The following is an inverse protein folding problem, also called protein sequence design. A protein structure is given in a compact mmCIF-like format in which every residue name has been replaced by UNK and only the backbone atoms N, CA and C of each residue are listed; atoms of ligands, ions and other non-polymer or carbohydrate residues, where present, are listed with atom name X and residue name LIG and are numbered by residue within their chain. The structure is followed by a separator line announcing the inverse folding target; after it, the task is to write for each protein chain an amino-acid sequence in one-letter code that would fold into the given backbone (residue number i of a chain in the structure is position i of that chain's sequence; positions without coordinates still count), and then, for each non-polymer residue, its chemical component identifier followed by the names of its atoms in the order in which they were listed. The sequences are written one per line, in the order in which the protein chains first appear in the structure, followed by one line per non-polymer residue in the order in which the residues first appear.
data_IF_826118032382
#
_entry.id   IF_826118032382
#
_cell.length_a   1.000
_cell.length_b   1.000
_cell.length_c   1.000
_cell.angle_alpha   90.00
_cell.angle_beta   90.00
_cell.angle_gamma   90.00
#
_symmetry.space_group_name_H-M   'P 1'
#
loop_
_entity.id
_entity.type
_entity.pdbx_description
1 polymer ?
#
# COMPACT_ATOMS: atom_id res chain seq x y z
N UNK A 1 9.68 8.66 -35.23
CA UNK A 1 10.72 9.67 -35.99
C UNK A 1 12.21 10.28 -35.41
N UNK A 2 12.33 9.91 -34.93
CA UNK A 2 14.33 10.27 -33.95
C UNK A 2 15.10 9.21 -34.29
N UNK A 3 14.46 7.62 -33.83
CA UNK A 3 15.54 6.73 -34.40
C UNK A 3 15.56 6.39 -35.83
N UNK A 4 15.26 7.35 -36.77
CA UNK A 4 15.38 7.32 -38.10
C UNK A 4 16.49 8.02 -38.45
N UNK A 5 16.77 9.39 -38.22
CA UNK A 5 17.55 10.18 -38.33
C UNK A 5 19.24 10.08 -37.46
N UNK A 6 19.03 9.18 -36.30
CA UNK A 6 20.68 9.08 -36.09
C UNK A 6 21.05 7.25 -36.86
N UNK A 7 19.68 7.14 -37.43
CA UNK A 7 20.36 5.76 -38.64
C UNK A 7 20.82 6.65 -39.76
N UNK A 8 20.40 7.20 -40.25
CA UNK A 8 21.01 8.07 -41.87
C UNK A 8 21.68 9.02 -41.38
N UNK A 9 22.15 9.24 -40.38
CA UNK A 9 23.43 10.48 -39.97
C UNK A 9 24.34 9.38 -39.97
N UNK A 10 24.19 8.28 -38.90
CA UNK A 10 25.27 6.99 -38.89
C UNK A 10 25.89 6.21 -40.54
N UNK A 11 24.73 6.16 -41.18
CA UNK A 11 24.77 5.71 -42.73
C UNK A 11 25.78 7.00 -43.57
N UNK A 12 25.72 8.35 -43.70
CA UNK A 12 25.80 9.01 -44.43
C UNK A 12 27.33 9.46 -43.83
N UNK A 13 27.85 9.05 -42.20
CA UNK A 13 28.76 9.25 -42.05
C UNK A 13 30.05 8.19 -42.16
N UNK A 14 29.35 7.11 -42.50
CA UNK A 14 29.47 5.78 -43.06
C UNK A 14 30.14 6.01 -44.39
N UNK A 15 28.99 6.91 -45.33
CA UNK A 15 29.68 6.83 -46.68
C UNK A 15 30.77 8.00 -47.33
N UNK A 16 30.45 8.78 -46.35
CA UNK A 16 31.62 9.55 -46.48
C UNK A 16 33.24 9.37 -45.88
N UNK A 17 33.22 8.50 -45.04
CA UNK A 17 34.77 7.69 -44.80
C UNK A 17 34.79 6.57 -45.96
N UNK A 18 33.86 5.53 -46.53
CA UNK A 18 34.26 4.90 -47.80
C UNK A 18 34.57 5.87 -49.37
N UNK A 19 34.38 7.12 -49.12
CA UNK A 19 34.34 7.96 -50.34
C UNK A 19 35.35 8.52 -50.36
N UNK A 20 36.48 8.69 -49.80
CA UNK A 20 37.60 9.18 -49.86
C UNK A 20 38.67 8.29 -50.78
N UNK A 21 39.59 8.72 -51.94
CA UNK A 21 40.04 7.99 -52.32
C UNK A 21 40.93 6.90 -51.79
N UNK A 22 40.81 6.25 -51.73
CA UNK A 22 41.58 5.36 -51.61
C UNK A 22 42.55 5.17 -52.74
N UNK A 23 43.60 6.05 -53.43
CA UNK A 23 44.65 5.78 -54.57
C UNK A 23 45.78 6.08 -53.99
N UNK A 24 46.39 5.25 -52.67
CA UNK A 24 47.77 5.41 -52.66
C UNK A 24 48.32 4.45 -51.79
N UNK A 25 48.04 2.85 -51.93
CA UNK A 25 48.74 1.59 -51.24
C UNK A 25 48.59 0.89 -52.96
N UNK A 26 48.76 0.61 -53.69
CA UNK A 26 49.54 -0.50 -54.27
C UNK A 26 50.45 -0.23 -55.54
N UNK A 27 51.82 -0.60 -54.67
CA UNK A 27 53.05 -0.31 -55.19
C UNK A 27 53.59 -1.16 -56.81
N UNK A 28 53.24 -0.97 -57.62
CA UNK A 28 53.41 -1.01 -59.23
C UNK A 28 54.34 0.05 -59.66
N UNK A 29 55.68 -0.11 -60.34
CA UNK A 29 56.61 0.84 -61.20
C UNK A 29 55.43 1.03 -62.70
N UNK A 30 55.48 2.36 -62.56
CA UNK A 30 55.60 2.99 -63.87
C UNK A 30 55.96 4.39 -63.60
N UNK A 31 56.56 4.51 -64.89
CA UNK A 31 57.22 6.52 -64.50
C UNK A 31 56.19 7.07 -64.65
N UNK A 32 56.27 7.79 -63.63
CA UNK A 32 55.89 9.17 -63.48
C UNK A 32 56.25 10.23 -64.02
N UNK A 33 56.17 10.70 -65.32
CA UNK A 33 56.70 11.99 -66.40
C UNK A 33 56.39 13.14 -64.87
N UNK A 34 57.64 13.64 -65.33
CA UNK A 34 57.23 15.06 -64.37
C UNK A 34 56.43 16.40 -65.44
N UNK A 35 54.63 16.49 -64.43
CA UNK A 35 54.67 17.57 -64.61
C UNK A 35 54.18 18.35 -63.13
N UNK A 36 54.96 19.22 -62.88
CA UNK A 36 54.32 20.67 -62.06
C UNK A 36 53.41 20.91 -61.17
N UNK A 37 53.97 21.18 -60.09
CA UNK A 37 53.21 21.55 -59.60
C UNK A 37 52.38 21.23 -57.97
N UNK A 38 52.85 20.08 -57.31
CA UNK A 38 52.14 19.83 -55.94
C UNK A 38 53.50 18.45 -55.49
N UNK A 39 54.22 19.59 -54.23
CA UNK A 39 55.04 19.08 -53.69
C UNK A 39 53.92 17.68 -52.72
N UNK A 40 54.60 16.49 -52.51
CA UNK A 40 54.33 15.43 -51.97
C UNK A 40 54.29 15.72 -50.58
N UNK A 41 54.33 16.29 -49.92
CA UNK A 41 54.06 16.90 -48.68
C UNK A 41 52.94 17.66 -48.12
N UNK A 42 52.50 18.92 -49.23
CA UNK A 42 51.43 19.46 -49.50
C UNK A 42 49.79 18.27 -48.91
N UNK A 43 50.04 17.21 -49.99
CA UNK A 43 49.32 16.12 -49.95
C UNK A 43 49.22 15.37 -48.95
N UNK A 44 50.57 15.47 -47.96
CA UNK A 44 50.30 14.49 -47.03
C UNK A 44 49.99 15.19 -45.81
N UNK A 45 49.97 17.16 -46.16
CA UNK A 45 49.36 17.81 -44.71
C UNK A 45 48.18 18.02 -45.18
N UNK A 46 47.37 17.45 -46.14
CA UNK A 46 46.04 17.78 -46.51
C UNK A 46 45.32 16.50 -45.71
N UNK A 47 45.75 15.71 -46.23
CA UNK A 47 45.18 14.24 -45.59
C UNK A 47 45.19 14.26 -44.08
N UNK A 48 46.74 14.49 -43.50
CA UNK A 48 46.84 14.73 -41.97
C UNK A 48 45.81 15.77 -41.14
N UNK A 49 45.32 16.82 -42.29
CA UNK A 49 44.13 17.68 -41.83
C UNK A 49 42.59 17.25 -41.82
N UNK A 50 42.56 16.49 -42.90
CA UNK A 50 41.55 16.11 -43.29
C UNK A 50 40.93 15.25 -41.88
N UNK A 51 41.71 14.22 -41.76
CA UNK A 51 42.05 13.15 -40.93
C UNK A 51 41.47 13.56 -39.60
N UNK A 52 42.65 14.74 -39.04
CA UNK A 52 41.83 15.61 -37.92
C UNK A 52 41.06 16.50 -37.60
N UNK A 53 40.46 16.75 -38.65
CA UNK A 53 38.89 17.32 -38.78
C UNK A 53 37.87 16.38 -38.72
N UNK A 54 38.03 15.02 -39.25
CA UNK A 54 36.77 13.82 -39.12
C UNK A 54 36.99 13.85 -37.38
N UNK A 55 38.20 13.52 -37.08
CA UNK A 55 37.74 13.18 -35.88
C UNK A 55 37.65 13.71 -34.48
N UNK A 56 38.02 15.46 -34.77
CA UNK A 56 37.10 16.85 -34.50
C UNK A 56 35.55 16.54 -34.52
N UNK A 57 35.30 16.26 -35.63
CA UNK A 57 33.85 15.94 -36.37
C UNK A 57 33.08 14.62 -35.32
N UNK A 58 33.68 13.50 -35.43
CA UNK A 58 32.97 12.48 -34.23
C UNK A 58 33.03 13.27 -33.47
N UNK A 59 33.64 13.66 -33.04
CA UNK A 59 34.03 13.90 -31.15
C UNK A 59 32.88 15.29 -30.68
N UNK A 60 32.54 15.93 -31.68
CA UNK A 60 31.29 16.75 -31.36
C UNK A 60 30.03 16.26 -31.98
N UNK A 61 29.78 14.85 -32.68
CA UNK A 61 28.70 14.52 -32.55
C UNK A 61 28.41 14.07 -31.63
N UNK A 62 29.40 13.18 -31.11
CA UNK A 62 29.38 11.96 -29.55
C UNK A 62 29.16 12.81 -28.57
N UNK A 63 29.45 14.24 -28.46
CA UNK A 63 28.88 14.80 -27.15
C UNK A 63 27.67 15.68 -27.82
N UNK A 64 26.99 15.79 -29.00
CA UNK A 64 25.81 16.38 -29.24
C UNK A 64 24.76 15.22 -28.77
N UNK A 65 25.33 13.80 -29.40
CA UNK A 65 24.26 12.73 -28.63
C UNK A 65 24.16 12.63 -27.21
N UNK A 66 25.09 13.15 -26.52
CA UNK A 66 25.27 12.86 -25.19
C UNK A 66 24.08 13.45 -24.66
N UNK A 67 24.22 15.29 -25.05
CA UNK A 67 23.74 16.17 -24.55
C UNK A 67 22.28 15.71 -25.05
N UNK A 68 21.81 15.42 -26.03
CA UNK A 68 20.27 14.69 -26.51
C UNK A 68 20.33 13.20 -25.58
N UNK A 69 21.05 12.73 -25.40
CA UNK A 69 20.56 11.56 -24.10
C UNK A 69 19.98 12.31 -22.88
N UNK A 70 20.95 13.35 -22.32
CA UNK A 70 20.28 14.09 -21.07
C UNK A 70 19.21 14.66 -21.12
N UNK A 71 18.84 15.44 -22.16
CA UNK A 71 17.83 16.03 -22.16
C UNK A 71 16.67 15.24 -22.28
N UNK A 72 16.45 13.80 -22.33
CA UNK A 72 15.61 12.69 -22.68
C UNK A 72 15.58 12.53 -21.55
N UNK A 73 16.70 12.24 -20.99
CA UNK A 73 16.45 11.88 -19.66
C UNK A 73 15.38 12.34 -18.01
N UNK A 74 15.95 14.13 -18.74
CA UNK A 74 15.33 15.49 -17.83
C UNK A 74 13.91 15.13 -18.21
N UNK A 75 13.50 14.81 -19.62
CA UNK A 75 11.60 14.73 -19.63
C UNK A 75 10.90 13.69 -19.38
N UNK A 76 11.93 12.49 -19.49
CA UNK A 76 11.37 11.68 -18.60
C UNK A 76 10.93 11.58 -17.11
N UNK A 77 12.67 11.84 -16.32
CA UNK A 77 12.19 12.91 -14.95
C UNK A 77 10.85 13.19 -14.49
N UNK A 78 10.86 14.54 -15.16
CA UNK A 78 9.67 15.15 -15.29
C UNK A 78 8.29 14.35 -15.37
N UNK A 79 8.18 13.78 -16.70
CA UNK A 79 7.11 12.95 -16.69
C UNK A 79 6.76 11.93 -15.50
N UNK A 80 7.83 11.03 -15.20
CA UNK A 80 7.47 10.50 -13.79
C UNK A 80 6.85 11.29 -12.89
N UNK A 81 7.78 12.47 -12.36
CA UNK A 81 7.20 13.38 -11.11
C UNK A 81 5.60 13.67 -11.64
N UNK A 82 5.56 14.24 -12.55
CA UNK A 82 3.53 14.30 -13.38
C UNK A 82 3.01 13.56 -13.19
N UNK A 83 3.14 12.05 -13.16
CA UNK A 83 2.33 11.06 -12.87
C UNK A 83 2.28 11.12 -11.63
N UNK A 84 3.49 10.60 -10.70
CA UNK A 84 3.55 11.08 -9.67
C UNK A 84 2.12 12.21 -8.61
N UNK A 85 2.80 13.01 -9.00
CA UNK A 85 1.79 13.65 -8.57
C UNK A 85 0.31 14.02 -9.03
N UNK A 86 -0.30 13.73 -10.41
CA UNK A 86 -1.59 12.68 -10.52
C UNK A 86 -1.94 11.97 -9.76
N UNK A 87 -1.54 10.66 -9.44
CA UNK A 87 -1.38 9.60 -8.56
C UNK A 87 -1.73 9.95 -7.27
N UNK A 88 -1.26 11.16 -6.58
CA UNK A 88 -1.37 11.97 -4.84
C UNK A 88 -2.50 12.37 -4.72
N UNK A 89 -2.67 13.21 -5.94
CA UNK A 89 -3.79 14.10 -6.33
C UNK A 89 -5.29 13.47 -6.09
N UNK A 90 -5.24 12.20 -7.08
CA UNK A 90 -6.04 11.38 -7.22
C UNK A 90 -6.62 10.46 -5.66
N UNK A 91 -5.38 9.98 -5.14
CA UNK A 91 -5.47 9.50 -3.85
C UNK A 91 -6.07 10.47 -2.77
N UNK A 92 -5.36 11.96 -2.74
CA UNK A 92 -5.76 12.55 -1.67
C UNK A 92 -7.53 12.67 -2.27
N UNK A 93 -7.82 13.06 -3.20
CA UNK A 93 -9.86 13.13 -3.43
C UNK A 93 -9.95 12.00 -2.89
N UNK A 94 -9.95 10.55 -3.19
CA UNK A 94 -10.70 9.85 -2.53
C UNK A 94 -10.63 9.32 -1.26
N UNK A 95 -9.67 9.69 -0.72
CA UNK A 95 -9.38 9.63 0.69
C UNK A 95 -10.25 11.06 1.02
N UNK A 96 -10.37 11.91 0.99
CA UNK A 96 -11.53 12.94 0.98
C UNK A 96 -12.84 12.45 0.60
N UNK A 97 -12.86 12.08 -0.56
CA UNK A 97 -14.51 11.48 -0.27
C UNK A 97 -14.72 10.44 0.39
N UNK A 98 -14.38 9.42 0.87
CA UNK A 98 -14.01 8.40 2.01
C UNK A 98 -14.76 9.05 3.03
N UNK A 99 -13.65 9.94 3.66
CA UNK A 99 -13.91 10.61 4.70
C UNK A 99 -15.27 11.40 5.44
N UNK A 100 -15.64 11.86 4.03
CA UNK A 100 -16.79 13.16 3.66
C UNK A 100 -17.56 12.33 3.77
N UNK A 101 -17.82 10.92 2.79
CA UNK A 101 -19.10 10.06 3.34
C UNK A 101 -19.34 9.34 4.91
N UNK A 102 -17.69 8.96 5.26
CA UNK A 102 -18.26 8.96 6.78
C UNK A 102 -18.79 9.82 7.98
N UNK A 103 -19.06 10.81 7.63
CA UNK A 103 -19.82 11.60 8.37
C UNK A 103 -21.10 11.65 8.51
N UNK A 104 -21.57 11.57 6.70
CA UNK A 104 -22.87 11.72 6.45
C UNK A 104 -23.48 10.08 7.25
N UNK A 105 -22.82 9.16 7.09
CA UNK A 105 -23.11 7.39 7.24
C UNK A 105 -23.04 7.29 9.03
N UNK A 106 -22.46 8.06 9.91
CA UNK A 106 -21.94 7.97 10.82
C UNK A 106 -23.63 8.77 11.15
N UNK A 107 -24.14 9.99 10.72
CA UNK A 107 -25.44 10.69 10.86
C UNK A 107 -26.86 10.07 10.66
N UNK A 108 -26.35 9.20 9.57
CA UNK A 108 -27.85 8.31 9.21
C UNK A 108 -27.80 6.94 9.82
N UNK A 109 -26.90 6.68 10.32
CA UNK A 109 -26.61 5.44 11.10
C UNK A 109 -27.03 5.76 12.11
N UNK A 110 -27.33 7.00 13.10
CA UNK A 110 -27.51 7.41 14.46
C UNK A 110 -26.03 6.69 15.02
N UNK A 111 -24.99 7.19 15.30
CA UNK A 111 -23.87 6.11 15.76
C UNK A 111 -23.36 6.70 17.10
N UNK A 112 -23.78 8.06 16.81
CA UNK A 112 -23.41 8.90 17.93
C UNK A 112 -24.53 8.68 19.24
N UNK A 113 -25.91 8.16 18.79
CA UNK A 113 -26.96 7.54 19.99
C UNK A 113 -26.42 6.23 20.41
N UNK A 114 -25.75 5.49 19.37
CA UNK A 114 -25.12 4.32 20.39
C UNK A 114 -23.60 4.68 21.03
N UNK A 115 -23.35 5.67 21.36
CA UNK A 115 -22.11 5.52 21.88
C UNK A 115 -20.82 5.66 21.32
N UNK A 116 -20.83 4.82 20.12
CA UNK A 116 -19.65 5.11 18.89
C UNK A 116 -19.37 6.07 18.74
N UNK A 117 -17.39 6.07 18.95
CA UNK A 117 -17.36 7.20 18.51
C UNK A 117 -17.03 7.58 17.08
N UNK A 118 -17.03 8.68 16.45
CA UNK A 118 -16.82 9.33 14.83
C UNK A 118 -15.49 9.40 15.10
N UNK A 119 -14.34 9.42 15.85
CA UNK A 119 -13.24 8.69 15.32
C UNK A 119 -12.94 7.56 14.82
N UNK A 120 -13.61 6.92 15.84
CA UNK A 120 -13.22 5.06 15.75
C UNK A 120 -14.22 4.57 14.23
N UNK A 121 -15.40 5.40 14.20
CA UNK A 121 -15.98 4.77 12.63
C UNK A 121 -15.30 5.44 11.40
N UNK A 122 -15.11 6.34 11.56
CA UNK A 122 -13.89 7.40 10.46
C UNK A 122 -12.90 6.49 10.18
N UNK A 123 -12.18 6.02 10.90
CA UNK A 123 -10.89 4.97 10.71
C UNK A 123 -11.44 3.81 10.13
N UNK A 124 -12.50 2.87 10.76
CA UNK A 124 -12.97 1.95 10.52
C UNK A 124 -13.84 1.70 9.07
N UNK A 125 -14.15 3.04 8.60
CA UNK A 125 -15.26 3.24 7.22
C UNK A 125 -13.76 3.13 6.35
N UNK A 126 -12.88 4.31 6.28
CA UNK A 126 -11.48 4.27 6.02
C UNK A 126 -11.25 2.73 5.51
N UNK A 127 -10.72 1.90 6.25
CA UNK A 127 -10.09 0.87 6.55
C UNK A 127 -10.60 -0.38 5.04
N UNK A 128 -12.03 -0.11 6.25
CA UNK A 128 -13.02 -0.97 5.36
C UNK A 128 -13.23 -0.68 3.72
N UNK A 129 -13.29 0.30 3.49
CA UNK A 129 -13.10 0.75 2.20
C UNK A 129 -11.86 0.51 0.94
N UNK A 130 -11.00 0.62 1.92
CA UNK A 130 -9.47 0.46 1.47
C UNK A 130 -9.49 -1.28 1.30
N UNK A 131 -9.95 -2.44 2.18
CA UNK A 131 -9.99 -3.55 1.85
C UNK A 131 -11.16 -3.72 1.00
N UNK A 132 -12.08 -3.46 0.88
CA UNK A 132 -13.19 -3.77 -0.55
C UNK A 132 -12.17 -3.67 -1.80
N UNK A 133 -11.81 -2.25 -1.84
CA UNK A 133 -10.91 -1.63 -2.69
C UNK A 133 -9.91 -2.85 -3.58
N UNK A 134 -9.29 -3.71 -2.73
CA UNK A 134 -8.45 -4.82 -2.43
C UNK A 134 -9.03 -5.99 -2.71
N UNK A 135 -10.20 -6.32 -2.80
CA UNK A 135 -10.89 -7.08 -2.48
C UNK A 135 -11.11 -8.32 -2.02
N UNK A 136 -10.57 -7.97 -0.59
CA UNK A 136 -9.79 -8.48 0.95
C UNK A 136 -11.68 -9.41 1.37
N UNK A 137 -12.47 -8.81 1.23
CA UNK A 137 -13.59 -8.47 2.25
C UNK A 137 -14.48 -9.58 0.66
N UNK A 138 -15.56 -10.27 1.04
CA UNK A 138 -16.46 -11.42 0.50
C UNK A 138 -17.43 -11.21 1.41
N UNK A 139 -17.82 -10.89 2.58
CA UNK A 139 -18.90 -10.55 3.08
C UNK A 139 -18.65 -9.14 2.94
N UNK A 140 -19.37 -8.30 2.26
CA UNK A 140 -19.54 -6.93 2.24
C UNK A 140 -20.31 -5.96 2.91
N UNK A 141 -21.74 -6.61 3.68
CA UNK A 141 -22.46 -6.16 3.94
C UNK A 141 -22.39 -5.45 5.24
N UNK A 142 -21.03 -6.33 6.16
CA UNK A 142 -21.28 -5.88 7.55
C UNK A 142 -19.59 -5.48 7.97
N UNK A 143 -19.70 -4.57 8.55
CA UNK A 143 -18.63 -3.93 9.13
C UNK A 143 -18.72 -4.06 10.74
N UNK A 144 -17.99 -4.37 11.66
CA UNK A 144 -17.77 -4.83 13.34
C UNK A 144 -16.75 -3.70 13.47
N UNK A 145 -17.04 -3.13 14.58
CA UNK A 145 -16.24 -2.36 15.31
C UNK A 145 -16.00 -2.64 16.70
N UNK A 146 -15.05 -3.19 17.22
CA UNK A 146 -14.74 -2.99 18.64
C UNK A 146 -13.83 -1.76 19.58
N UNK A 147 -14.37 -0.68 19.64
CA UNK A 147 -13.95 0.65 20.32
C UNK A 147 -13.43 0.13 22.00
N UNK A 148 -11.89 -0.01 22.03
CA UNK A 148 -11.23 -0.14 23.09
C UNK A 148 -10.58 0.82 23.43
N UNK A 149 -10.91 2.45 23.13
CA UNK A 149 -10.68 3.21 23.96
C UNK A 149 -11.74 3.19 24.61
N UNK A 150 -13.11 2.75 24.66
CA UNK A 150 -13.90 2.70 26.06
C UNK A 150 -13.67 1.45 26.93
N UNK A 151 -14.07 1.54 28.20
CA UNK A 151 -14.36 1.06 29.02
C UNK A 151 -14.92 -0.78 28.79
N UNK A 152 -14.38 -1.81 29.46
CA UNK A 152 -14.82 -3.00 29.18
C UNK A 152 -16.10 -3.45 29.57
N UNK A 153 -16.68 -2.15 30.90
CA UNK A 153 -18.35 -2.35 31.49
C UNK A 153 -19.19 -1.48 30.74
N UNK A 154 -18.39 -1.32 29.49
CA UNK A 154 -19.35 -0.77 28.55
C UNK A 154 -19.52 -1.75 26.90
N UNK A 155 -21.03 -1.92 26.46
CA UNK A 155 -21.08 -2.54 25.52
C UNK A 155 -20.35 -1.56 24.32
N UNK A 156 -19.37 -1.67 24.05
CA UNK A 156 -18.21 -1.71 23.10
C UNK A 156 -17.76 -1.84 21.80
N UNK A 157 -18.67 -3.45 21.61
CA UNK A 157 -18.88 -3.94 20.36
C UNK A 157 -19.86 -3.28 19.55
N UNK A 158 -19.89 -3.03 17.91
CA UNK A 158 -20.96 -2.28 17.24
C UNK A 158 -20.76 -3.27 15.95
N UNK A 159 -21.82 -4.59 16.03
CA UNK A 159 -21.82 -4.65 14.29
C UNK A 159 -22.67 -4.20 13.26
N UNK A 160 -22.45 -3.65 12.53
CA UNK A 160 -23.04 -2.74 11.56
C UNK A 160 -23.50 -2.91 10.42
N UNK A 161 -24.45 -3.21 9.73
CA UNK A 161 -24.85 -3.40 8.59
C UNK A 161 -24.97 -2.05 7.24
N UNK A 162 -23.87 -2.44 6.87
CA UNK A 162 -23.34 -1.34 5.63
C UNK A 162 -24.53 -0.84 4.60
N UNK A 163 -24.67 -2.36 4.49
CA UNK A 163 -26.00 -1.93 3.39
C UNK A 163 -27.45 -1.04 3.40
N UNK A 164 -27.74 -1.84 4.90
CA UNK A 164 -29.03 -1.12 5.43
C UNK A 164 -28.80 0.06 6.56
N UNK A 165 -27.97 0.59 6.61
CA UNK A 165 -27.12 1.79 7.42
C UNK A 165 -28.06 2.10 8.84
N UNK A 166 -27.53 1.00 9.41
CA UNK A 166 -28.06 0.41 10.98
C UNK A 166 -27.35 -0.48 11.41
N UNK A 167 -27.04 -0.27 13.15
CA UNK A 167 -26.69 -0.92 13.81
C UNK A 167 -27.68 -2.42 14.07
N UNK A 168 -26.83 -3.94 14.01
CA UNK A 168 -27.45 -4.97 14.32
C UNK A 168 -27.86 -5.16 15.92
N UNK A 169 -26.53 -4.78 16.28
CA UNK A 169 -25.71 -5.43 17.52
C UNK A 169 -25.25 -4.41 18.23
N UNK A 170 -25.44 -3.92 19.57
CA UNK A 170 -24.15 -3.47 20.20
C UNK A 170 -24.15 -3.94 21.43
N UNK A 171 -22.86 -4.53 21.70
CA UNK A 171 -22.78 -5.50 23.03
C UNK A 171 -21.17 -5.65 23.82
N UNK A 172 -21.49 -6.18 25.05
CA UNK A 172 -19.60 -6.23 25.47
C UNK A 172 -18.76 -7.14 24.69
N UNK A 173 -17.32 -6.30 24.79
CA UNK A 173 -16.47 -7.51 24.62
C UNK A 173 -14.96 -7.03 25.68
N UNK A 174 -14.63 -8.37 25.67
CA UNK A 174 -13.58 -8.38 26.66
C UNK A 174 -12.07 -8.35 25.85
N UNK A 175 -11.04 -7.60 26.41
CA UNK A 175 -9.90 -7.84 25.97
C UNK A 175 -8.78 -8.78 26.84
N UNK A 176 -7.74 -8.97 25.92
CA UNK A 176 -7.03 -10.04 27.01
C UNK A 176 -5.86 -9.50 28.39
N UNK A 177 -5.45 -9.88 28.98
CA UNK A 177 -5.65 -9.82 30.63
C UNK A 177 -4.23 -8.81 30.69
N UNK A 178 -3.30 -9.17 30.05
CA UNK A 178 -2.14 -8.17 29.82
C UNK A 178 -2.42 -7.10 29.27
N UNK A 179 -3.42 -6.23 28.39
CA UNK A 179 -4.09 -5.41 27.82
C UNK A 179 -4.69 -4.47 28.89
N UNK A 180 -4.83 -4.68 30.24
CA UNK A 180 -5.37 -3.80 31.04
C UNK A 180 -6.65 -4.22 31.89
N UNK A 181 -6.50 -4.27 33.00
CA UNK A 181 -8.17 -4.07 33.62
C UNK A 181 -9.29 -3.60 33.31
N UNK A 182 -9.90 -2.69 33.75
CA UNK A 182 -11.20 -2.06 33.13
C UNK A 182 -11.07 -1.33 31.91
N UNK A 183 -9.72 -0.48 31.46
CA UNK A 183 -9.70 0.01 30.10
C UNK A 183 -8.37 -0.92 29.50
N UNK A 184 -8.72 -0.87 28.01
CA UNK A 184 -7.50 -1.24 27.09
C UNK A 184 -6.74 0.11 27.24
N UNK A 185 -5.30 -0.59 27.37
CA UNK A 185 -4.26 0.42 27.16
C UNK A 185 -2.93 0.01 26.66
N UNK A 186 -2.76 -1.20 26.83
CA UNK A 186 -1.60 -2.26 25.91
C UNK A 186 -2.17 -3.06 24.59
N UNK A 187 -1.58 -2.95 23.60
CA UNK A 187 -1.98 -4.09 22.77
C UNK A 187 -0.22 -4.89 22.09
N UNK A 188 -0.23 -5.78 21.89
CA UNK A 188 0.55 -6.66 21.35
C UNK A 188 0.23 -7.65 20.21
N UNK A 189 0.79 -8.18 19.13
CA UNK A 189 1.00 -9.12 18.09
C UNK A 189 1.59 -9.95 18.93
N UNK A 190 2.78 -9.93 19.58
CA UNK A 190 3.55 -11.15 19.90
C UNK A 190 2.71 -12.51 20.21
N UNK A 191 3.29 -13.37 19.72
CA UNK A 191 2.66 -14.78 20.59
C UNK A 191 3.04 -14.43 22.21
N UNK A 192 1.93 -15.27 22.88
CA UNK A 192 1.86 -15.91 24.42
C UNK A 192 1.72 -14.15 25.11
N UNK A 193 1.85 -13.18 24.45
CA UNK A 193 1.50 -12.02 25.42
C UNK A 193 0.32 -11.47 26.26
N UNK A 194 -0.14 -12.76 26.44
CA UNK A 194 -1.56 -12.38 26.31
C UNK A 194 -2.48 -11.19 26.42
N UNK A 195 -1.87 -10.42 25.22
CA UNK A 195 -2.83 -9.01 25.26
C UNK A 195 -3.46 -9.05 23.60
N UNK A 196 -4.37 -8.14 23.35
CA UNK A 196 -5.41 -8.15 22.35
C UNK A 196 -4.58 -7.25 21.29
N UNK A 197 -4.54 -7.41 19.54
CA UNK A 197 -3.51 -6.60 19.11
C UNK A 197 -4.84 -5.33 18.14
N UNK A 198 -4.40 -4.12 18.12
CA UNK A 198 -4.82 -3.52 17.12
C UNK A 198 -5.13 -4.09 15.78
N UNK A 199 -6.45 -3.08 15.24
CA UNK A 199 -5.99 -2.97 13.56
C UNK A 199 -7.52 -3.58 12.94
N UNK A 200 -6.91 -3.87 11.78
CA UNK A 200 -8.03 -4.56 10.43
C UNK A 200 -7.92 -6.27 10.71
N UNK A 201 -9.15 -7.06 10.49
CA UNK A 201 -8.47 -8.59 10.33
C UNK A 201 -10.30 -8.45 9.69
N UNK A 202 -9.98 -9.75 8.81
CA UNK A 202 -10.75 -10.35 7.99
C UNK A 202 -11.37 -11.49 8.49
N UNK A 203 -12.44 -11.81 8.55
CA UNK A 203 -13.47 -12.84 9.19
C UNK A 203 -13.31 -14.31 8.66
N UNK A 204 -13.17 -15.28 9.06
CA UNK A 204 -12.95 -16.71 8.20
C UNK A 204 -14.18 -17.85 8.14
N UNK A 205 -14.08 -18.70 8.59
CA UNK A 205 -15.13 -19.52 8.98
C UNK A 205 -15.30 -19.88 10.22
N UNK A 206 -16.66 -20.60 10.55
CA UNK A 206 -16.46 -20.87 12.20
C UNK A 206 -16.16 -21.88 11.93
N UNK A 207 -15.60 -22.13 14.09
CA UNK A 207 -15.74 -24.21 14.21
C UNK A 207 -16.32 -23.93 15.67
N UNK A 208 -16.32 -25.35 15.90
CA UNK A 208 -16.65 -25.53 17.36
C UNK A 208 -15.56 -26.14 18.11
N UNK A 209 -15.20 -25.19 19.53
CA UNK A 209 -13.77 -25.50 20.05
C UNK A 209 -14.10 -25.40 21.33
N UNK A 210 -12.96 -25.30 22.18
CA UNK A 210 -13.38 -25.61 24.10
C UNK A 210 -14.17 -23.95 24.10
N UNK A 211 -14.12 -23.28 23.41
CA UNK A 211 -14.56 -21.72 23.89
C UNK A 211 -16.07 -22.26 22.81
N UNK A 212 -16.53 -22.94 22.58
CA UNK A 212 -18.16 -23.23 21.71
C UNK A 212 -17.57 -22.61 20.25
N UNK A 213 -18.74 -22.09 20.15
CA UNK A 213 -19.03 -21.64 18.34
C UNK A 213 -17.89 -20.24 18.36
N UNK A 214 -16.47 -20.80 17.42
CA UNK A 214 -15.69 -19.73 17.42
C UNK A 214 -15.39 -19.18 16.35
N UNK A 215 -15.10 -18.40 15.84
CA UNK A 215 -14.83 -17.55 14.41
C UNK A 215 -13.37 -17.55 14.49
N UNK A 216 -12.50 -17.74 13.03
CA UNK A 216 -11.47 -17.17 13.19
C UNK A 216 -11.20 -15.96 12.10
N UNK A 217 -10.37 -15.49 12.66
CA UNK A 217 -9.93 -14.62 12.04
C UNK A 217 -8.44 -13.99 11.65
N UNK A 218 -8.10 -13.00 10.35
CA UNK A 218 -6.67 -12.65 10.04
C UNK A 218 -6.42 -11.41 10.38
N UNK A 219 -5.56 -11.18 10.39
CA UNK A 219 -4.73 -9.92 10.64
C UNK A 219 -4.36 -9.27 9.27
N UNK A 220 -4.77 -7.76 9.01
CA UNK A 220 -4.38 -7.25 7.88
C UNK A 220 -3.37 -6.57 7.68
N UNK A 221 -3.07 -6.07 9.18
CA UNK A 221 -1.94 -4.73 9.38
C UNK A 221 -0.69 -5.48 10.08
N UNK A 222 0.62 -5.61 9.11
CA UNK A 222 1.30 -5.82 9.15
C UNK A 222 2.31 -5.33 10.34
N UNK A 223 2.87 -6.30 11.42
CA UNK A 223 3.18 -5.68 12.72
C UNK A 223 2.41 -5.53 13.37
N UNK A 224 1.60 -5.16 13.52
CA UNK A 224 0.22 -4.94 14.17
C UNK A 224 -0.95 -6.57 14.83
N UNK A 225 -1.43 -6.95 13.98
CA UNK A 225 -2.56 -8.09 14.28
C UNK A 225 -2.21 -8.89 13.25
N UNK A 226 -0.81 -9.45 12.45
CA UNK A 226 -0.47 -10.19 11.44
C UNK A 226 -0.57 -12.12 11.93
N UNK A 227 0.21 -11.49 13.50
CA UNK A 227 0.21 -12.78 13.96
C UNK A 227 -1.19 -13.93 14.39
N UNK A 228 -2.29 -12.80 14.22
CA UNK A 228 -3.55 -13.29 14.69
C UNK A 228 -3.85 -15.01 14.68
N UNK A 229 -3.84 -15.39 13.16
CA UNK A 229 -4.02 -16.58 12.96
C UNK A 229 -3.30 -17.60 13.70
N UNK A 230 -1.81 -17.16 13.64
CA UNK A 230 -1.17 -18.15 14.49
C UNK A 230 -1.19 -18.08 15.73
N UNK A 231 -1.41 -17.32 16.34
CA UNK A 231 -1.56 -17.05 17.76
C UNK A 231 -2.95 -17.44 18.14
N UNK A 232 -3.63 -18.29 17.24
CA UNK A 232 -5.21 -18.69 17.52
C UNK A 232 -5.57 -17.60 17.97
N UNK A 233 -5.97 -16.48 17.72
CA UNK A 233 -6.77 -15.43 17.96
C UNK A 233 -7.89 -15.60 16.85
N UNK A 234 -9.40 -15.30 17.97
CA UNK A 234 -10.42 -15.72 17.29
C UNK A 234 -11.90 -15.16 18.37
N UNK A 235 -12.91 -14.54 17.48
CA UNK A 235 -14.40 -14.39 18.35
C UNK A 235 -14.72 -15.43 18.87
N UNK A 236 -15.23 -15.50 19.90
CA UNK A 236 -15.93 -16.54 20.64
C UNK A 236 -16.68 -16.09 21.71
N UNK A 237 -17.68 -16.97 22.28
CA UNK A 237 -18.67 -16.60 23.37
C UNK A 237 -18.00 -16.77 24.50
N UNK A 238 -17.85 -15.72 25.37
CA UNK A 238 -18.07 -16.31 26.96
C UNK A 238 -18.88 -16.33 28.30
N UNK A 239 -18.76 -16.85 29.06
CA UNK A 239 -20.00 -16.53 29.96
C UNK A 239 -19.32 -15.78 30.91
N UNK A 240 -18.05 -15.43 31.33
CA UNK A 240 -17.40 -14.40 31.90
C UNK A 240 -17.56 -13.29 31.25
N UNK A 241 -18.60 -13.32 30.24
CA UNK A 241 -18.55 -11.38 29.78
C UNK A 241 -19.88 -11.41 29.80
N UNK A 242 -20.52 -10.73 31.05
CA UNK A 242 -21.50 -10.41 30.89
C UNK A 242 -22.20 -8.89 31.82
N UNK A 243 -23.05 -8.66 32.12
CA UNK A 243 -23.66 -7.67 32.87
C UNK A 243 -23.48 -8.04 33.87
N UNK A 244 -24.17 -9.44 34.26
CA UNK A 244 -24.13 -10.33 35.62
C UNK A 244 -22.82 -10.39 36.39
N UNK A 245 -21.52 -10.69 35.77
CA UNK A 245 -20.12 -10.53 35.96
C UNK A 245 -19.39 -9.17 35.98
N UNK A 246 -20.28 -8.04 35.77
CA UNK A 246 -20.06 -6.55 36.12
C UNK A 246 -20.99 -6.52 37.48
N UNK A 247 -22.10 -6.79 37.47
CA UNK A 247 -22.72 -6.54 38.83
C UNK A 247 -22.12 -7.43 40.30
N UNK A 248 -21.22 -8.48 39.84
CA UNK A 248 -20.93 -9.32 40.54
C UNK A 248 -19.76 -8.97 41.41
N UNK A 249 -18.62 -8.51 40.51
CA UNK A 249 -17.71 -8.20 40.68
C UNK A 249 -17.12 -6.77 40.16
N UNK A 250 -17.48 -6.18 39.86
CA UNK A 250 -17.38 -4.71 39.54
C UNK A 250 -16.31 -4.72 38.39
N UNK A 251 -16.09 -5.58 37.34
CA UNK A 251 -14.87 -5.42 36.39
C UNK A 251 -15.41 -6.92 35.66
N UNK A 252 -15.31 -6.47 34.06
CA UNK A 252 -15.31 -7.57 33.22
C UNK A 252 -14.18 -8.42 32.99
N UNK A 253 -14.32 -10.24 32.97
CA UNK A 253 -14.01 -10.81 32.93
C UNK A 253 -12.61 -10.56 31.35
N UNK A 254 -11.64 -11.05 31.94
CA UNK A 254 -10.59 -10.98 30.51
C UNK A 254 -10.29 -12.48 29.70
N UNK A 255 -9.59 -12.18 28.27
CA UNK A 255 -9.03 -13.35 27.67
C UNK A 255 -7.24 -13.28 27.48
N UNK A 256 -7.15 -14.29 26.88
CA UNK A 256 -5.47 -14.15 26.39
C UNK A 256 -5.13 -13.61 25.28
N UNK A 257 -6.10 -12.32 24.88
CA UNK A 257 -5.94 -11.75 23.37
C UNK A 257 -7.28 -12.04 22.69
N UNK A 258 -7.84 -12.84 22.84
CA UNK A 258 -8.91 -13.14 22.03
C UNK A 258 -10.22 -11.89 22.36
N UNK A 259 -10.68 -11.60 20.98
CA UNK A 259 -11.92 -10.66 21.75
C UNK A 259 -13.41 -11.91 21.80
N UNK A 260 -13.50 -11.42 23.23
CA UNK A 260 -14.91 -12.74 23.25
C UNK A 260 -15.93 -11.50 23.69
N UNK A 261 -16.98 -12.31 23.34
CA UNK A 261 -18.48 -11.75 23.47
C UNK A 261 -19.29 -12.51 24.38
N UNK A 262 -20.25 -11.96 25.07
CA UNK A 262 -21.40 -12.29 25.92
C UNK A 262 -21.87 -14.13 24.98
N UNK A 263 -21.91 -15.06 25.51
CA UNK A 263 -22.30 -16.22 25.35
C UNK A 263 -23.51 -16.19 24.72
N UNK A 264 -24.37 -15.66 25.16
CA UNK A 264 -26.16 -15.56 24.79
C UNK A 264 -26.15 -14.64 23.49
N UNK A 265 -25.56 -13.75 22.99
CA UNK A 265 -25.37 -13.54 21.77
C UNK A 265 -24.91 -13.68 20.54
N UNK A 266 -23.93 -14.67 20.99
CA UNK A 266 -22.53 -15.42 19.97
C UNK A 266 -23.23 -16.23 19.10
N UNK A 267 -24.20 -16.96 19.21
CA UNK A 267 -24.71 -17.73 18.02
C UNK A 267 -25.44 -17.10 16.91
N UNK A 268 -25.84 -15.65 17.71
CA UNK A 268 -26.42 -14.72 16.48
C UNK A 268 -25.37 -14.01 15.65
N UNK A 269 -24.57 -13.51 16.65
CA UNK A 269 -23.11 -12.21 16.07
C UNK A 269 -22.32 -13.13 14.76
N UNK A 270 -22.03 -14.55 15.57
CA UNK A 270 -20.65 -15.00 14.67
C UNK A 270 -21.00 -15.48 13.70
N UNK A 271 -22.39 -15.73 13.46
CA UNK A 271 -22.82 -16.85 11.98
C UNK A 271 -23.18 -15.93 11.06
N UNK A 272 -23.16 -14.09 11.61
CA UNK A 272 -23.55 -13.39 10.87
C UNK A 272 -22.25 -12.65 9.87
N UNK A 273 -21.24 -12.74 10.95
CA UNK A 273 -19.97 -12.19 10.85
C UNK A 273 -18.74 -13.05 9.56
N UNK A 274 -19.72 -14.46 9.64
CA UNK A 274 -18.20 -15.51 9.10
C UNK A 274 -18.08 -14.85 7.51
N UNK A 275 -17.15 -15.77 7.04
CA UNK A 275 -16.70 -15.63 5.37
C UNK A 275 -16.49 -13.93 4.84
N UNK A 276 -15.65 -13.60 5.54
CA UNK A 276 -14.33 -12.25 4.88
C UNK A 276 -15.22 -10.94 5.45
N UNK A 277 -16.04 -11.01 6.38
CA UNK A 277 -16.41 -9.49 6.73
C UNK A 277 -15.28 -9.05 7.23
N UNK A 278 -15.11 -7.23 7.39
CA UNK A 278 -14.39 -6.85 8.07
C UNK A 278 -15.09 -6.05 9.84
N UNK A 279 -13.84 -6.91 10.19
CA UNK A 279 -13.60 -6.72 12.08
C UNK A 279 -12.43 -5.81 12.08
N UNK A 280 -12.77 -4.50 12.78
CA UNK A 280 -11.62 -3.78 13.17
C UNK A 280 -12.02 -3.32 14.54
N UNK A 281 -10.78 -3.43 15.04
CA UNK A 281 -10.25 -3.29 16.59
C UNK A 281 -9.61 -1.57 16.73
N UNK A 282 -10.17 -1.01 17.19
CA UNK A 282 -10.25 0.64 17.40
C UNK A 282 -9.59 0.63 19.27
N UNK A 283 -8.30 1.80 19.04
CA UNK A 283 -8.05 2.62 20.18
C UNK A 283 -6.94 3.86 19.51
N UNK A 284 -6.93 5.23 20.15
CA UNK A 284 -6.35 6.03 19.57
C UNK A 284 -4.81 5.87 20.02
N UNK A 285 -4.54 4.76 19.75
CA UNK A 285 -2.87 4.45 19.62
C UNK A 285 -2.31 5.60 18.04
N UNK A 286 -1.83 6.67 18.68
CA UNK A 286 -0.80 7.17 17.83
C UNK A 286 0.05 6.43 17.04
N UNK A 287 0.72 5.38 17.32
CA UNK A 287 1.86 4.29 16.62
C UNK A 287 1.16 3.77 15.78
N UNK A 288 0.01 2.66 16.09
CA UNK A 288 -1.16 2.02 14.90
C UNK A 288 -1.42 2.88 13.81
N UNK A 289 -1.92 4.11 14.07
CA UNK A 289 -2.86 5.01 13.35
C UNK A 289 -1.91 5.86 12.33
N UNK A 290 -0.49 5.57 12.07
CA UNK A 290 0.64 6.08 11.67
C UNK A 290 1.18 5.41 10.90
N UNK A 291 1.12 4.19 11.44
CA UNK A 291 2.14 2.80 11.13
C UNK A 291 0.67 1.67 10.01
N UNK A 292 -0.27 2.00 10.41
CA UNK A 292 -1.01 0.53 10.15
C UNK A 292 -0.83 0.56 8.39
N UNK A 293 -0.56 -0.18 8.02
CA UNK A 293 -0.45 -0.34 6.65
C UNK A 293 -2.31 -1.10 5.80
N UNK A 294 -2.92 -0.78 6.44
CA UNK A 294 -4.30 -0.66 6.16
C UNK A 294 -4.51 0.69 5.67
N UNK A 295 -4.26 1.52 6.78
CA UNK A 295 -4.56 2.81 7.00
C UNK A 295 -3.80 3.53 6.16
N UNK A 296 -2.68 3.58 6.04
CA UNK A 296 -2.05 4.28 5.69
C UNK A 296 -1.47 3.61 3.99
N UNK A 297 -1.84 2.27 3.54
CA UNK A 297 -1.64 1.58 2.23
C UNK A 297 -1.75 2.82 1.39
N UNK A 298 -0.89 2.78 0.00
CA UNK A 298 -1.49 3.68 -1.08
C UNK A 298 -2.19 2.02 -2.02
#
# INVERSE_FOLDING_TARGET
MKKNLLHAAKILLLLFVLTAPVALVAGNNETIARSNGYHSADVIKKIIRYNASAENMCARIAELAKVEAAKAAVEAARAEEAKRAIRLAAMKAEYNLVMNTAIGMYDIMGLESEDLSLKAFEYAWLGYHKLLKKGALHNTDLLTICDFSQSSSRERMYVIDVRNKKVLYKTFVAHGINSGEEFASSFSNQDESCKSSLGFYVTRKTYYGVNGLSLRIDGMDKGFNDNAYRRSIVIHGAPYVSQRILNKYGVMGTTFGCPAIPTEVSEEIIPLMKNGSCFFIYYPSRKYLAQSSVLNGI
#
